data_IF_290133532984
#
_entry.id   IF_290133532984
#
_cell.length_a   1.000
_cell.length_b   1.000
_cell.length_c   1.000
_cell.angle_alpha   90.00
_cell.angle_beta   90.00
_cell.angle_gamma   90.00
#
_symmetry.space_group_name_H-M   'P 1'
#
loop_
_entity.id
_entity.type
_entity.pdbx_description
1 polymer ?
#
# COMPACT_ATOMS: atom_id res chain seq x y z
N UNK A 1 32.60 6.01 3.16
CA UNK A 1 31.38 6.86 2.66
C UNK A 1 30.47 6.28 2.95
N UNK A 2 29.50 6.70 3.48
CA UNK A 2 28.04 6.32 3.40
C UNK A 2 27.15 7.13 2.40
N UNK A 3 26.95 6.28 1.34
CA UNK A 3 26.16 6.97 0.12
C UNK A 3 25.17 7.75 0.77
N UNK A 4 24.83 8.92 0.77
CA UNK A 4 23.07 9.20 0.57
C UNK A 4 22.54 8.48 -0.80
N UNK A 5 22.22 7.63 -0.28
CA UNK A 5 20.61 7.03 -0.73
C UNK A 5 19.78 8.23 -0.61
N UNK A 6 19.46 9.07 -1.45
CA UNK A 6 18.35 9.73 -1.93
C UNK A 6 17.22 8.89 -1.82
N UNK A 7 16.19 8.96 -0.42
CA UNK A 7 15.07 8.50 -0.86
C UNK A 7 14.23 8.87 -2.03
N UNK A 8 14.02 8.13 -3.39
CA UNK A 8 13.26 7.80 -4.36
C UNK A 8 11.87 7.15 -3.80
N UNK A 9 11.35 7.86 -2.75
CA UNK A 9 9.89 7.01 -2.65
C UNK A 9 9.48 7.74 -3.83
N UNK A 10 8.65 6.49 -4.90
CA UNK A 10 8.17 6.58 -5.53
C UNK A 10 6.38 6.42 -4.96
N UNK A 11 5.56 7.73 -4.84
CA UNK A 11 4.50 7.93 -4.75
C UNK A 11 3.88 6.83 -5.03
N UNK A 12 3.08 6.03 -4.68
CA UNK A 12 2.11 4.81 -4.66
C UNK A 12 0.74 4.78 -4.67
N UNK A 13 0.23 4.98 -5.57
CA UNK A 13 -1.01 6.10 -6.66
C UNK A 13 -2.04 4.49 -5.90
N UNK A 14 -2.18 4.34 -5.15
CA UNK A 14 -2.84 3.63 -4.73
C UNK A 14 -4.58 4.43 -4.20
N UNK A 15 -4.18 5.47 -3.90
CA UNK A 15 -5.44 6.07 -3.37
C UNK A 15 -5.88 7.18 -4.52
N UNK A 16 -5.37 7.17 -5.54
CA UNK A 16 -5.80 7.41 -7.22
C UNK A 16 -5.96 6.74 -8.02
N UNK A 17 -6.14 5.64 -7.41
CA UNK A 17 -6.59 4.30 -8.39
C UNK A 17 -7.89 4.22 -7.88
N UNK A 18 -9.19 3.75 -8.65
CA UNK A 18 -9.90 2.97 -8.02
C UNK A 18 -10.50 2.08 -7.22
N UNK A 19 -11.16 2.17 -6.04
CA UNK A 19 -11.32 0.96 -4.99
C UNK A 19 -10.84 -0.42 -5.70
N UNK A 20 -11.68 -0.78 -7.12
CA UNK A 20 -11.61 -1.89 -7.48
C UNK A 20 -9.92 -2.43 -8.22
N UNK A 21 -9.52 -1.78 -8.68
CA UNK A 21 -8.01 -1.52 -9.08
C UNK A 21 -7.08 -2.34 -8.23
N UNK A 22 -7.31 -1.38 -6.81
CA UNK A 22 -6.23 -1.62 -5.79
C UNK A 22 -4.90 -2.95 -6.01
N UNK A 23 -5.57 -4.12 -5.82
CA UNK A 23 -5.49 -5.07 -6.03
C UNK A 23 -4.67 -5.18 -7.27
N UNK A 24 -4.79 -5.05 -8.23
CA UNK A 24 -3.89 -5.17 -9.69
C UNK A 24 -2.78 -4.01 -9.57
N UNK A 25 -3.52 -2.99 -9.18
CA UNK A 25 -1.82 -2.36 -8.61
C UNK A 25 -0.97 -2.21 -7.70
N UNK A 26 -1.37 -2.91 -6.53
CA UNK A 26 -0.46 -3.53 -5.39
C UNK A 26 0.69 -4.60 -6.81
N UNK A 27 0.24 -5.54 -7.17
CA UNK A 27 0.95 -6.69 -7.63
C UNK A 27 1.37 -6.22 -8.94
N UNK A 28 1.54 -5.01 -9.65
CA UNK A 28 2.22 -4.39 -10.56
C UNK A 28 3.30 -3.68 -9.85
N UNK A 29 3.13 -2.94 -8.53
CA UNK A 29 4.15 -2.43 -7.60
C UNK A 29 5.23 -3.40 -6.92
N UNK A 30 4.94 -4.62 -6.97
CA UNK A 30 5.36 -5.50 -6.33
C UNK A 30 6.45 -6.20 -7.48
N UNK A 31 5.78 -6.17 -8.52
CA UNK A 31 6.15 -6.62 -9.92
C UNK A 31 7.68 -5.84 -10.76
N UNK A 32 7.73 -3.98 -9.97
CA UNK A 32 7.95 -3.23 -10.64
C UNK A 32 9.76 -2.63 -9.29
N UNK A 33 9.39 -3.20 -8.60
CA UNK A 33 10.45 -3.28 -7.42
C UNK A 33 11.75 -3.47 -7.58
N UNK A 34 13.03 -3.00 -7.67
CA UNK A 34 13.96 -3.11 -7.71
C UNK A 34 14.90 -3.73 -6.47
N UNK A 35 15.90 -4.09 -6.85
CA UNK A 35 16.55 -4.61 -5.34
C UNK A 35 16.75 -3.11 -4.41
N UNK A 36 16.45 -2.85 -3.40
CA UNK A 36 16.82 -2.43 -2.30
C UNK A 36 16.27 -2.15 -1.24
N UNK A 37 15.81 -1.50 -0.18
CA UNK A 37 14.23 -1.21 0.97
C UNK A 37 13.36 -0.04 0.68
N UNK A 38 12.57 -0.62 0.35
CA UNK A 38 11.02 -0.22 0.26
C UNK A 38 10.46 0.12 1.49
N UNK A 39 9.46 1.17 1.63
CA UNK A 39 8.08 1.51 2.64
C UNK A 39 7.23 1.55 1.96
N UNK A 40 6.12 0.84 2.10
CA UNK A 40 4.36 1.29 1.32
C UNK A 40 3.77 1.83 2.77
N UNK A 41 3.39 3.27 2.69
CA UNK A 41 2.54 3.50 3.65
C UNK A 41 1.02 3.33 3.32
N UNK A 42 0.14 2.91 4.00
CA UNK A 42 -1.15 2.66 3.30
C UNK A 42 -2.35 2.42 4.75
N UNK A 43 -3.62 3.08 4.61
CA UNK A 43 -4.70 2.57 4.98
C UNK A 43 -5.73 1.66 4.95
N UNK A 44 -5.03 0.59 5.52
CA UNK A 44 -6.44 -0.10 5.21
C UNK A 44 -7.47 -0.23 6.61
N UNK A 45 -8.57 -0.39 6.07
CA UNK A 45 -9.79 -0.85 6.80
C UNK A 45 -11.09 -1.50 6.58
N UNK A 46 -11.83 -2.11 8.01
CA UNK A 46 -12.89 -2.80 7.61
C UNK A 46 -13.91 -1.67 6.58
N UNK A 47 -15.01 -2.46 6.04
CA UNK A 47 -16.08 -1.84 5.46
C UNK A 47 -17.35 -1.45 7.04
N UNK A 48 -17.15 -0.83 7.80
CA UNK A 48 -18.00 -0.94 8.91
C UNK A 48 -19.45 0.38 8.97
N UNK A 49 -19.93 0.62 9.91
CA UNK A 49 -21.19 1.65 9.28
C UNK A 49 -20.26 2.97 10.33
N UNK A 50 -19.15 2.56 11.28
CA UNK A 50 -18.50 3.58 11.71
C UNK A 50 -17.15 4.32 10.54
N UNK A 51 -17.21 3.23 9.76
CA UNK A 51 -15.79 3.90 8.64
C UNK A 51 -16.69 4.66 7.90
N UNK A 52 -17.87 3.97 7.36
CA UNK A 52 -18.50 4.89 6.09
C UNK A 52 -19.33 6.05 6.51
N UNK A 53 -19.15 6.51 7.88
CA UNK A 53 -19.04 7.96 8.61
C UNK A 53 -18.39 8.38 8.48
N UNK A 54 -16.76 8.27 8.04
CA UNK A 54 -15.76 9.26 7.95
C UNK A 54 -15.25 9.62 6.51
N UNK A 55 -15.28 10.88 6.46
CA UNK A 55 -15.24 11.72 5.12
C UNK A 55 -13.60 12.29 5.54
N UNK A 56 -13.25 12.69 4.03
CA UNK A 56 -12.07 13.88 4.18
C UNK A 56 -12.71 15.47 4.12
N UNK A 57 -11.85 15.92 4.82
CA UNK A 57 -12.42 17.27 5.21
C UNK A 57 -11.78 18.33 4.01
N UNK A 58 -10.69 18.01 3.00
CA UNK A 58 -10.28 18.52 2.15
C UNK A 58 -11.15 18.40 1.02
N UNK A 59 -10.82 20.04 0.42
CA UNK A 59 -11.72 20.30 -0.57
C UNK A 59 -11.28 19.13 -1.96
N UNK A 60 -10.40 18.60 -2.10
CA UNK A 60 -9.80 17.60 -2.98
C UNK A 60 -10.01 16.31 -2.72
N UNK A 61 -10.34 15.74 -1.21
CA UNK A 61 -10.54 14.88 -0.45
C UNK A 61 -10.91 13.73 -0.83
N UNK A 62 -10.50 12.43 -0.42
CA UNK A 62 -10.80 11.03 -1.25
C UNK A 62 -12.44 10.72 -0.82
N UNK A 63 -13.01 10.85 -1.62
CA UNK A 63 -14.57 10.07 -1.69
C UNK A 63 -14.38 9.08 -1.32
N UNK A 64 -15.61 8.27 -0.44
CA UNK A 64 -15.67 7.19 0.11
C UNK A 64 -14.77 6.61 0.39
N UNK A 65 -13.95 7.44 1.39
CA UNK A 65 -13.07 6.57 2.42
C UNK A 65 -12.79 4.89 2.89
N UNK A 66 -14.31 4.61 3.52
CA UNK A 66 -14.69 3.45 3.38
C UNK A 66 -14.34 2.43 2.59
N UNK A 67 -14.88 2.45 1.59
CA UNK A 67 -14.53 1.88 0.33
C UNK A 67 -13.05 1.74 -0.50
N UNK A 68 -12.09 3.08 -0.17
CA UNK A 68 -10.74 2.90 -0.35
C UNK A 68 -9.68 2.24 0.77
N UNK A 69 -10.93 2.30 1.69
CA UNK A 69 -9.35 1.39 3.05
C UNK A 69 -9.69 -0.37 2.77
N UNK A 70 -11.10 -0.39 2.83
CA UNK A 70 -11.25 -1.60 2.65
C UNK A 70 -11.29 -2.30 1.38
N UNK A 71 -10.86 -1.89 0.30
CA UNK A 71 -10.38 -2.45 -0.95
C UNK A 71 -8.46 -2.23 -0.95
N UNK A 72 -8.08 -1.44 0.44
CA UNK A 72 -6.71 -1.84 0.39
C UNK A 72 -6.54 -2.99 1.41
N UNK A 73 -7.50 -3.49 2.13
CA UNK A 73 -7.37 -4.76 3.53
C UNK A 73 -7.45 -5.67 2.52
N UNK A 74 -8.86 -5.74 1.42
CA UNK A 74 -8.88 -7.08 0.57
C UNK A 74 -7.34 -7.11 -0.22
N UNK A 75 -6.73 -6.29 -0.97
CA UNK A 75 -5.50 -6.24 -2.00
C UNK A 75 -4.87 -6.90 -0.96
N UNK A 76 -3.97 -6.59 0.08
CA UNK A 76 -3.25 -6.83 1.10
C UNK A 76 -3.39 -8.37 1.59
N UNK A 77 -4.54 -8.36 1.60
CA UNK A 77 -4.93 -10.18 2.44
C UNK A 77 -4.89 -11.09 0.94
N UNK A 78 -5.12 -10.48 -0.03
CA UNK A 78 -5.32 -11.85 -1.23
C UNK A 78 -4.59 -12.60 -1.30
N UNK A 79 -4.85 -13.62 -2.07
CA UNK A 79 -4.23 -14.61 -2.23
C UNK A 79 -2.64 -14.26 -3.48
N UNK A 80 -3.38 -13.23 -4.01
CA UNK A 80 -2.82 -12.95 -5.50
C UNK A 80 -1.30 -12.14 -4.74
N UNK A 81 -1.65 -11.29 -4.11
CA UNK A 81 -0.85 -10.13 -3.36
C UNK A 81 0.31 -11.17 -2.87
N UNK A 82 -0.36 -11.61 -1.75
CA UNK A 82 0.76 -12.79 -1.29
C UNK A 82 1.77 -13.70 -2.28
N UNK A 83 0.82 -14.09 -3.56
CA UNK A 83 2.02 -14.69 -4.28
C UNK A 83 2.85 -14.24 -4.95
N UNK A 84 2.58 -12.99 -5.45
CA UNK A 84 3.35 -11.83 -5.85
C UNK A 84 5.16 -11.66 -4.96
N UNK A 85 4.68 -11.40 -3.83
CA UNK A 85 5.64 -11.32 -2.55
C UNK A 85 6.75 -12.60 -2.48
N UNK A 86 5.56 -14.11 -2.73
CA UNK A 86 6.56 -15.36 -2.96
C UNK A 86 7.56 -15.37 -3.83
N UNK A 87 6.80 -14.90 -4.88
CA UNK A 87 7.71 -15.13 -6.62
C UNK A 87 9.07 -14.45 -6.60
N UNK A 88 8.75 -12.93 -6.07
CA UNK A 88 9.73 -12.21 -6.26
C UNK A 88 10.82 -11.92 -4.97
N UNK A 89 10.39 -13.20 -3.87
CA UNK A 89 11.05 -13.34 -2.88
C UNK A 89 11.46 -11.82 -1.80
N UNK A 90 10.44 -11.03 -2.04
CA UNK A 90 10.18 -10.05 -1.35
C UNK A 90 10.17 -10.17 0.42
N UNK A 91 11.40 -9.99 1.11
CA UNK A 91 11.58 -9.75 2.83
C UNK A 91 10.60 -9.10 3.06
N UNK A 92 9.23 -8.96 3.85
CA UNK A 92 8.80 -8.23 4.46
C UNK A 92 9.58 -7.91 5.83
N UNK A 93 9.44 -6.62 6.40
CA UNK A 93 10.33 -5.97 7.55
C UNK A 93 9.11 -4.97 8.38
N UNK A 94 9.50 -5.16 9.46
CA UNK A 94 8.81 -4.30 10.55
C UNK A 94 10.20 -3.34 11.14
N UNK A 95 9.98 -1.91 11.75
CA UNK A 95 10.57 -0.94 11.87
C UNK A 95 11.99 -1.96 13.20
N UNK A 96 11.05 -2.80 13.42
CA UNK A 96 11.98 -3.58 14.94
C UNK A 96 13.15 -4.22 14.09
N UNK A 97 12.93 -4.80 12.64
CA UNK A 97 13.84 -5.82 11.56
C UNK A 97 15.30 -4.61 11.35
N UNK A 98 15.12 -3.25 11.42
CA UNK A 98 15.67 -1.78 10.84
C UNK A 98 16.29 -1.38 11.84
N UNK A 99 15.99 -1.54 13.26
CA UNK A 99 16.70 -1.13 14.24
C UNK A 99 17.75 -2.54 15.04
N UNK A 100 19.48 -2.35 14.97
CA UNK A 100 20.34 -2.53 15.15
C UNK A 100 20.47 -2.69 17.02
#
# INVERSE_FOLDING_TARGET
>A
MIGEKSWEGREVPIYEVSPSRKKEELVKIFEGLSSGLWLIVVHPGLDTPEMRAMEDENPEGLQNIAKHRSAVFDALTSNKVKKIIEKRKIKLVGYRDLKG
#
